data_IF_359392460247
#
_entry.id   IF_359392460247
#
_cell.length_a   1.000
_cell.length_b   1.000
_cell.length_c   1.000
_cell.angle_alpha   90.00
_cell.angle_beta   90.00
_cell.angle_gamma   90.00
#
_symmetry.space_group_name_H-M   'P 1'
#
loop_
_entity.id
_entity.type
_entity.pdbx_description
1 polymer ?
#
# COMPACT_ATOMS: atom_id res chain seq x y z
N UNK A 1 -4.42 -7.84 -9.92
CA UNK A 1 -4.62 -7.61 -8.57
C UNK A 1 -3.80 -8.17 -7.13
N UNK A 2 -3.59 -9.25 -6.80
CA UNK A 2 -2.81 -9.93 -6.31
C UNK A 2 -1.27 -9.60 -6.56
N UNK A 3 -0.73 -9.36 -7.82
CA UNK A 3 0.15 -8.21 -7.66
C UNK A 3 0.43 -7.26 -7.26
N UNK A 4 -0.93 -6.37 -7.41
CA UNK A 4 -0.40 -5.27 -6.21
C UNK A 4 -0.25 -5.32 -5.02
N UNK A 5 -1.08 -6.18 -4.79
CA UNK A 5 -1.27 -6.51 -2.93
C UNK A 5 0.15 -6.36 -2.63
N UNK A 6 0.76 -7.85 -3.13
CA UNK A 6 2.17 -8.48 -3.34
C UNK A 6 3.06 -7.20 -3.39
N UNK A 7 3.47 -6.49 -3.85
CA UNK A 7 4.14 -4.86 -4.37
C UNK A 7 3.50 -3.78 -2.54
N UNK A 8 2.71 -3.91 -2.45
CA UNK A 8 2.12 -3.15 -1.38
C UNK A 8 2.26 -3.66 -0.23
N UNK A 9 2.46 -4.94 -0.04
CA UNK A 9 2.93 -5.87 1.35
C UNK A 9 4.83 -5.80 1.59
N UNK A 10 5.15 -5.73 0.08
CA UNK A 10 6.71 -5.97 0.24
C UNK A 10 7.00 -4.10 0.59
N UNK A 11 6.29 -3.56 -0.23
CA UNK A 11 7.00 -1.98 0.11
C UNK A 11 6.32 -1.04 0.31
N UNK A 12 5.39 -1.28 1.67
CA UNK A 12 4.62 -0.74 2.90
C UNK A 12 5.55 0.43 3.42
N UNK A 13 5.03 1.91 3.41
CA UNK A 13 5.51 2.86 3.51
C UNK A 13 6.38 3.89 2.53
N UNK A 14 7.06 3.37 1.52
CA UNK A 14 8.01 3.61 0.75
C UNK A 14 7.17 4.25 -0.55
N UNK A 15 7.61 5.64 -1.46
CA UNK A 15 7.25 5.86 -2.21
C UNK A 15 7.31 5.46 -4.12
N UNK A 16 6.57 4.86 -4.43
CA UNK A 16 6.75 4.18 -5.84
C UNK A 16 6.34 5.13 -7.15
N UNK A 17 6.65 5.22 -7.98
CA UNK A 17 6.63 6.01 -8.99
C UNK A 17 5.15 4.83 -9.79
N UNK A 18 4.32 6.08 -10.44
CA UNK A 18 2.98 5.08 -10.80
C UNK A 18 3.51 4.54 -12.48
N UNK A 19 4.57 5.02 -12.98
CA UNK A 19 5.06 5.00 -14.11
C UNK A 19 5.82 3.30 -13.83
N UNK A 20 6.58 3.06 -12.81
CA UNK A 20 7.53 1.54 -12.83
C UNK A 20 6.59 0.72 -12.17
N UNK A 21 5.29 1.22 -11.40
CA UNK A 21 4.20 0.54 -11.22
C UNK A 21 3.49 -0.16 -12.07
N UNK A 22 3.07 0.52 -12.99
CA UNK A 22 2.84 0.08 -14.37
C UNK A 22 3.43 -0.61 -15.14
N UNK A 23 5.10 -0.55 -15.23
CA UNK A 23 5.69 -1.01 -15.93
C UNK A 23 5.53 -2.51 -15.27
N UNK A 24 5.81 -2.80 -14.14
CA UNK A 24 5.99 -3.87 -13.16
C UNK A 24 4.84 -4.73 -12.95
N UNK A 25 4.03 -3.97 -13.15
CA UNK A 25 2.01 -5.05 -13.49
C UNK A 25 1.97 -4.77 -14.91
N UNK A 26 2.74 -4.64 -16.12
CA UNK A 26 2.77 -5.03 -16.93
C UNK A 26 1.13 -4.16 -17.36
N UNK A 27 0.74 -3.50 -17.16
CA UNK A 27 -0.51 -2.50 -17.26
C UNK A 27 -0.59 -1.42 -17.62
N UNK A 28 -1.37 -0.51 -18.31
CA UNK A 28 -1.62 0.60 -18.81
C UNK A 28 -1.75 1.45 -17.64
N UNK A 29 -1.46 2.94 -17.37
CA UNK A 29 -1.84 3.57 -16.20
C UNK A 29 -3.21 3.55 -15.76
N UNK A 30 -3.79 3.74 -16.89
CA UNK A 30 -5.73 3.71 -16.65
C UNK A 30 -6.13 2.49 -16.35
N UNK A 31 -5.40 1.63 -16.04
CA UNK A 31 -5.91 0.34 -15.59
C UNK A 31 -5.31 0.10 -14.16
N UNK A 32 -4.00 0.41 -14.05
CA UNK A 32 -3.44 0.33 -12.91
C UNK A 32 -4.66 1.73 -12.08
N UNK A 33 -4.71 2.52 -12.13
CA UNK A 33 -5.59 3.29 -11.48
C UNK A 33 -6.82 2.63 -11.24
N UNK A 34 -7.81 1.80 -12.11
CA UNK A 34 -8.88 1.49 -12.08
C UNK A 34 -8.38 0.32 -10.46
N UNK A 35 -7.34 -0.25 -10.59
CA UNK A 35 -7.10 -1.33 -9.68
C UNK A 35 -6.89 -0.64 -8.53
N UNK A 36 -5.89 -0.29 -8.16
CA UNK A 36 -5.65 1.07 -6.65
C UNK A 36 -7.62 1.06 -6.75
N UNK A 37 -8.36 2.31 -7.20
CA UNK A 37 -9.76 2.83 -6.71
C UNK A 37 -10.57 1.27 -6.62
N UNK A 38 -10.33 0.46 -7.18
CA UNK A 38 -10.88 -0.73 -6.70
C UNK A 38 -10.72 -1.19 -5.32
N UNK A 39 -9.22 -1.20 -5.05
CA UNK A 39 -9.21 -1.69 -4.32
C UNK A 39 -8.96 -1.03 -2.56
N UNK A 40 -9.36 0.74 -3.03
CA UNK A 40 -9.71 1.71 -1.98
C UNK A 40 -10.82 1.48 -1.50
N UNK A 41 -11.95 1.46 -2.74
CA UNK A 41 -12.93 0.96 -2.46
C UNK A 41 -14.13 -0.03 -1.17
N UNK A 42 -13.06 -1.46 -1.77
CA UNK A 42 -12.92 -2.87 -1.29
C UNK A 42 -12.37 -2.78 -0.21
N UNK A 43 -11.75 -1.37 0.93
CA UNK A 43 -11.11 -1.35 2.17
C UNK A 43 -9.55 -2.26 2.33
N UNK A 44 -9.46 -2.62 1.12
CA UNK A 44 -8.43 -3.72 0.88
C UNK A 44 -6.29 -3.38 1.47
N UNK A 45 -6.49 -1.98 0.47
CA UNK A 45 -5.42 -0.84 0.76
C UNK A 45 -6.28 0.54 0.71
N UNK A 46 -4.96 1.23 1.25
CA UNK A 46 -4.93 2.49 1.27
C UNK A 46 -4.12 3.46 0.50
N UNK A 47 -4.67 4.21 -0.40
CA UNK A 47 -3.49 4.85 -1.04
C UNK A 47 -2.99 6.43 -0.64
N UNK A 48 -1.26 6.67 -0.48
CA UNK A 48 -1.50 7.87 -0.61
C UNK A 48 -0.93 8.71 -1.70
N UNK A 49 -1.27 9.32 -2.27
CA UNK A 49 -0.92 9.78 -3.51
C UNK A 49 0.21 11.24 -3.12
N UNK A 50 1.07 11.42 -3.85
CA UNK A 50 2.25 11.97 -3.98
C UNK A 50 2.07 12.98 -4.98
N UNK A 51 1.42 14.14 -5.30
CA UNK A 51 1.03 15.57 -6.12
C UNK A 51 2.67 16.08 -6.23
N UNK A 52 3.19 15.57 -7.61
CA UNK A 52 4.29 16.97 -7.81
C UNK A 52 3.64 17.53 -9.22
N UNK A 53 3.73 19.28 -9.25
CA UNK A 53 2.61 19.80 -10.42
C UNK A 53 1.60 19.19 -10.53
N UNK A 54 0.90 19.27 -9.61
CA UNK A 54 -0.86 18.74 -9.64
C UNK A 54 -0.93 17.40 -10.74
N UNK A 55 -0.37 16.42 -10.54
CA UNK A 55 -0.46 15.49 -11.17
C UNK A 55 -0.03 14.52 -9.98
N UNK A 56 -0.97 13.24 -10.09
CA UNK A 56 -0.16 12.48 -9.41
C UNK A 56 0.91 11.40 -10.33
N UNK A 57 1.91 11.58 -9.40
CA UNK A 57 3.42 11.08 -10.28
C UNK A 57 3.66 9.99 -9.39
N UNK A 58 3.32 9.41 -7.96
CA UNK A 58 3.64 8.29 -6.91
C UNK A 58 2.72 8.16 -6.44
N UNK A 59 2.74 7.06 -5.29
CA UNK A 59 1.92 6.47 -4.29
C UNK A 59 2.65 5.97 -3.63
N UNK A 60 2.12 6.22 -1.71
CA UNK A 60 2.84 5.01 -1.48
C UNK A 60 1.31 4.24 -1.03
N UNK A 61 1.87 2.65 -0.77
CA UNK A 61 0.30 1.80 -0.99
C UNK A 61 0.19 0.83 0.75
N UNK A 62 -0.55 1.12 1.32
CA UNK A 62 -0.48 0.71 2.37
C UNK A 62 -1.73 -0.45 2.88
N UNK A 63 -1.26 -1.92 2.78
CA UNK A 63 -2.43 -2.50 3.39
C UNK A 63 -3.36 -2.58 4.74
N UNK A 64 -4.61 -2.45 4.48
CA UNK A 64 -5.31 -1.96 5.86
C UNK A 64 -5.43 -3.56 6.94
N UNK A 65 -4.76 -4.53 6.57
CA UNK A 65 -4.51 -5.61 7.19
C UNK A 65 -3.19 -6.12 7.54
N UNK A 66 -3.11 -5.69 8.96
CA UNK A 66 -1.33 -6.39 9.05
C UNK A 66 -1.01 -7.94 8.95
N UNK A 67 -1.87 -9.09 9.01
CA UNK A 67 -1.68 -10.31 8.68
C UNK A 67 -1.62 -10.08 7.49
N UNK A 68 -2.12 -9.32 6.36
CA UNK A 68 -2.25 -9.64 4.70
C UNK A 68 -0.32 -8.62 4.27
N UNK A 69 -0.06 -8.12 5.27
CA UNK A 69 1.01 -7.28 5.15
C UNK A 69 2.41 -8.33 5.30
N UNK A 70 1.94 -8.61 6.20
CA UNK A 70 2.77 -10.19 7.22
C UNK A 70 2.93 -11.28 6.29
N UNK A 71 1.88 -11.72 5.85
CA UNK A 71 2.15 -13.06 5.05
C UNK A 71 2.47 -12.82 3.46
N UNK A 72 2.06 -11.43 3.01
CA UNK A 72 2.92 -12.06 1.34
C UNK A 72 4.17 -11.05 1.92
N UNK A 73 4.64 -10.16 2.71
CA UNK A 73 5.80 -9.89 2.50
C UNK A 73 6.94 -11.05 3.72
N UNK A 74 6.82 -12.16 3.85
CA UNK A 74 7.11 -13.45 4.40
C UNK A 74 7.92 -13.06 6.13
N UNK A 75 7.17 -12.19 6.68
CA UNK A 75 7.41 -12.12 8.39
C UNK A 75 7.23 -13.16 9.04
N UNK A 76 8.14 -13.40 9.81
CA UNK A 76 8.36 -14.61 10.89
C UNK A 76 7.67 -13.58 12.56
N UNK A 77 6.40 -14.18 12.69
CA UNK A 77 5.40 -13.73 13.95
C UNK A 77 5.74 -14.88 15.01
N UNK A 78 6.49 -15.86 14.65
CA UNK A 78 6.94 -16.42 16.03
C UNK A 78 7.87 -15.70 17.30
N UNK A 79 8.08 -14.69 17.04
CA UNK A 79 9.10 -14.43 17.81
C UNK A 79 9.26 -12.37 17.57
N UNK A 80 10.33 -12.24 18.22
CA UNK A 80 10.67 -10.24 17.74
C UNK A 80 10.71 -10.11 16.34
N UNK A 81 10.20 -9.14 16.28
CA UNK A 81 10.09 -8.89 15.15
C UNK A 81 11.42 -7.65 14.52
N UNK A 82 11.84 -8.02 13.05
CA UNK A 82 13.30 -7.33 12.88
C UNK A 82 12.27 -5.57 12.81
N UNK A 83 13.28 -4.67 13.26
CA UNK A 83 13.30 -3.35 13.53
C UNK A 83 12.19 -2.38 12.58
N UNK A 84 13.02 -2.53 11.15
CA UNK A 84 12.45 -2.40 9.82
C UNK A 84 10.35 -3.31 9.73
N UNK A 85 10.42 -4.41 10.33
CA UNK A 85 9.44 -4.90 9.89
C UNK A 85 8.04 -4.77 10.67
N UNK A 86 8.95 -4.11 12.07
CA UNK A 86 7.82 -3.64 13.09
C UNK A 86 7.51 -2.05 12.61
N UNK A 87 8.37 -1.44 12.23
CA UNK A 87 8.08 -0.26 11.98
C UNK A 87 7.11 0.19 10.24
N UNK A 88 7.29 -1.00 9.46
CA UNK A 88 6.48 -0.96 8.23
C UNK A 88 5.08 -1.39 8.65
N UNK A 89 5.03 -2.53 9.46
CA UNK A 89 3.31 -2.43 10.34
C UNK A 89 2.98 -1.50 10.84
N UNK A 90 3.73 -1.11 11.88
CA UNK A 90 3.32 0.42 12.98
C UNK A 90 2.43 1.26 12.01
N UNK A 91 3.44 1.56 10.97
CA UNK A 91 3.41 2.56 10.20
C UNK A 91 2.20 2.55 8.75
N UNK A 92 1.22 0.90 8.79
CA UNK A 92 0.24 0.93 7.99
C UNK A 92 -0.59 0.46 8.73
N UNK A 93 -0.55 0.29 10.13
CA UNK A 93 -1.66 0.30 11.35
C UNK A 93 -2.18 1.57 11.42
N UNK A 94 -1.24 2.89 11.60
CA UNK A 94 -1.66 3.97 11.91
C UNK A 94 -1.99 4.11 10.89
N UNK A 95 -1.51 4.22 9.66
CA UNK A 95 -1.93 5.08 8.70
C UNK A 95 -3.93 4.97 8.41
N UNK A 96 -3.87 3.47 8.55
CA UNK A 96 -5.54 2.80 8.36
C UNK A 96 -6.38 3.20 9.59
N UNK A 97 -5.77 3.49 10.49
CA UNK A 97 -6.63 4.18 11.94
C UNK A 97 -6.68 5.39 11.69
N UNK A 98 -5.82 6.05 11.23
CA UNK A 98 -6.26 7.52 10.81
C UNK A 98 -6.78 7.85 9.89
N UNK A 99 -6.99 7.41 8.78
CA UNK A 99 -7.97 7.72 7.40
C UNK A 99 -9.51 6.76 7.57
N UNK A 100 -9.61 5.95 8.62
CA UNK A 100 -10.92 5.22 9.76
C UNK A 100 -11.39 6.60 9.94
N UNK A 101 -10.66 7.17 10.87
CA UNK A 101 -10.90 8.58 11.51
C UNK A 101 -11.43 9.72 11.26
N UNK A 102 -10.33 9.96 9.89
CA UNK A 102 -11.04 10.80 8.67
C UNK A 102 -12.08 11.07 8.15
N UNK A 103 -12.35 9.55 7.93
CA UNK A 103 -13.85 9.03 7.30
C UNK A 103 -15.32 9.45 8.70
N UNK A 104 -15.04 9.14 9.57
CA UNK A 104 -16.09 9.23 10.70
C UNK A 104 -15.93 10.62 10.73
N UNK A 105 -15.57 11.83 10.44
CA UNK A 105 -15.49 13.54 10.66
C UNK A 105 -15.31 14.26 9.32
#
# INVERSE_FOLDING_TARGET
MYALCAVAARNSGTTLGLKDLSGVLECDRRTLQRYIDILEDFFILTPSYQYEYQRRRSVRLYLRDPLLVGALADLDFSGMLEPDAERRLTAAVVFDHLKRLAFHY
#
